data_IF_333620830174
#
_entry.id   IF_333620830174
#
_cell.length_a   1.000
_cell.length_b   1.000
_cell.length_c   1.000
_cell.angle_alpha   90.00
_cell.angle_beta   90.00
_cell.angle_gamma   90.00
#
_symmetry.space_group_name_H-M   'P 1'
#
loop_
_entity.id
_entity.type
_entity.pdbx_description
1 polymer ?
#
# COMPACT_ATOMS: atom_id res chain seq x y z
N UNK A 1 -50.74 -19.97 -23.09
CA UNK A 1 -50.27 -21.07 -22.02
C UNK A 1 -48.57 -20.36 -21.89
N UNK A 2 -47.77 -20.19 -20.94
CA UNK A 2 -46.23 -19.42 -20.85
C UNK A 2 -46.19 -18.38 -20.70
N UNK A 3 -46.71 -17.49 -19.24
CA UNK A 3 -46.08 -16.56 -19.12
C UNK A 3 -46.04 -16.10 -17.61
N UNK A 4 -46.50 -17.11 -16.52
CA UNK A 4 -46.23 -17.04 -15.37
C UNK A 4 -45.44 -17.96 -14.48
N UNK A 5 -44.23 -18.02 -15.11
CA UNK A 5 -43.74 -18.98 -14.79
C UNK A 5 -42.06 -18.41 -14.10
N UNK A 6 -41.76 -17.37 -14.16
CA UNK A 6 -40.44 -16.45 -14.43
C UNK A 6 -40.50 -15.60 -12.89
N UNK A 7 -41.28 -14.91 -12.46
CA UNK A 7 -40.92 -14.18 -11.27
C UNK A 7 -40.79 -14.32 -10.27
N UNK A 8 -39.94 -15.87 -9.70
CA UNK A 8 -39.23 -15.72 -8.57
C UNK A 8 -38.01 -16.15 -8.97
N UNK A 9 -37.50 -16.19 -10.35
CA UNK A 9 -36.04 -16.13 -10.57
C UNK A 9 -35.95 -14.56 -11.14
N UNK A 10 -36.57 -13.54 -10.82
CA UNK A 10 -36.43 -11.93 -11.02
C UNK A 10 -36.03 -11.58 -9.78
N UNK A 11 -36.77 -11.94 -8.84
CA UNK A 11 -36.32 -11.98 -7.53
C UNK A 11 -35.13 -11.93 -6.78
N UNK A 12 -34.80 -13.44 -7.33
CA UNK A 12 -33.50 -14.20 -7.16
C UNK A 12 -32.61 -13.12 -7.40
N UNK A 13 -32.69 -12.81 -9.11
CA UNK A 13 -31.71 -12.00 -9.68
C UNK A 13 -31.19 -10.64 -8.99
N UNK A 14 -32.69 -10.15 -8.45
CA UNK A 14 -32.71 -8.91 -7.93
C UNK A 14 -31.63 -8.97 -6.72
N UNK A 15 -32.12 -10.26 -5.59
CA UNK A 15 -31.09 -10.46 -4.72
C UNK A 15 -29.47 -10.64 -4.48
N UNK A 16 -29.11 -11.49 -5.79
CA UNK A 16 -27.94 -11.46 -6.38
C UNK A 16 -26.90 -10.13 -6.46
N UNK A 17 -27.87 -9.39 -7.32
CA UNK A 17 -27.23 -8.25 -7.49
C UNK A 17 -26.79 -7.06 -6.32
N UNK A 18 -27.59 -6.84 -5.94
CA UNK A 18 -27.46 -6.23 -4.64
C UNK A 18 -26.57 -6.95 -3.67
N UNK A 19 -26.46 -8.31 -3.62
CA UNK A 19 -25.22 -8.66 -2.77
C UNK A 19 -23.56 -8.19 -3.65
N UNK A 20 -23.63 -8.74 -4.60
CA UNK A 20 -22.59 -8.34 -5.88
C UNK A 20 -22.32 -6.62 -5.18
N UNK A 21 -23.70 -5.76 -5.21
CA UNK A 21 -23.12 -4.44 -4.84
C UNK A 21 -22.41 -3.50 -3.73
N UNK A 22 -22.56 -4.81 -2.76
CA UNK A 22 -22.50 -4.71 -1.21
C UNK A 22 -21.01 -4.99 -1.24
N UNK A 23 -20.12 -5.56 -2.17
CA UNK A 23 -18.87 -6.63 -2.27
C UNK A 23 -18.65 -5.69 -2.86
N UNK A 24 -18.60 -4.86 -3.68
CA UNK A 24 -17.88 -3.94 -4.30
C UNK A 24 -17.30 -2.71 -3.94
N UNK A 25 -17.77 -2.11 -2.21
CA UNK A 25 -18.02 -1.16 -1.54
C UNK A 25 -16.82 -1.65 -0.32
N UNK A 26 -15.80 -2.64 -0.56
CA UNK A 26 -15.06 -3.23 0.46
C UNK A 26 -13.53 -2.43 0.25
N UNK A 27 -13.22 -1.66 -0.71
CA UNK A 27 -12.02 -1.70 -1.29
C UNK A 27 -11.69 -0.23 -1.33
N UNK A 28 -11.90 0.46 -0.49
CA UNK A 28 -11.26 1.94 -0.44
C UNK A 28 -10.51 1.86 0.94
N UNK A 29 -9.24 1.19 0.64
CA UNK A 29 -8.53 1.47 1.47
C UNK A 29 -7.88 2.83 1.15
N UNK A 30 -8.33 3.62 1.44
CA UNK A 30 -7.58 5.14 1.30
C UNK A 30 -6.14 5.35 1.69
N UNK A 31 -5.41 5.78 0.97
CA UNK A 31 -3.49 5.87 1.51
C UNK A 31 -3.98 7.19 1.87
N UNK A 32 -3.77 7.70 3.04
CA UNK A 32 -3.62 9.17 3.66
C UNK A 32 -2.81 10.21 2.88
N UNK A 33 -3.13 11.11 2.55
CA UNK A 33 -2.32 11.59 1.87
C UNK A 33 -1.72 12.64 3.02
N UNK A 34 -0.18 12.62 3.56
CA UNK A 34 0.47 13.55 4.09
C UNK A 34 1.87 13.52 4.45
N UNK A 35 1.91 11.90 4.67
CA UNK A 35 3.67 11.96 4.48
C UNK A 35 3.98 10.50 3.45
N UNK A 36 4.87 10.53 2.83
CA UNK A 36 5.80 9.05 2.02
C UNK A 36 5.04 8.83 3.02
N UNK A 37 4.15 7.02 2.44
CA UNK A 37 4.02 6.36 3.63
C UNK A 37 5.42 5.41 3.74
N UNK A 38 5.57 4.71 5.05
CA UNK A 38 6.80 4.14 5.59
C UNK A 38 7.08 2.84 4.08
N UNK A 39 5.80 2.20 3.51
CA UNK A 39 6.16 1.57 2.07
C UNK A 39 6.30 1.95 0.93
N UNK A 40 6.73 3.19 0.80
CA UNK A 40 7.19 4.22 -0.48
C UNK A 40 8.54 4.09 -0.33
N UNK A 41 8.71 4.33 0.82
CA UNK A 41 10.86 4.61 1.13
C UNK A 41 10.97 3.47 0.82
N UNK A 42 10.52 2.15 1.70
CA UNK A 42 11.02 0.77 1.52
C UNK A 42 11.42 0.53 -0.07
N UNK A 43 10.22 0.52 -0.87
CA UNK A 43 10.53 0.34 -2.19
C UNK A 43 11.47 1.22 -2.57
N UNK A 44 11.33 2.42 -2.74
CA UNK A 44 12.52 3.56 -3.52
C UNK A 44 13.91 2.69 -2.87
N UNK A 45 14.00 2.49 -1.43
CA UNK A 45 15.58 1.46 -0.74
C UNK A 45 15.71 0.06 -1.56
N UNK A 46 14.40 -0.47 -1.78
CA UNK A 46 14.60 -1.53 -2.31
C UNK A 46 14.82 -2.05 -3.41
N UNK A 47 14.61 -0.62 -4.52
CA UNK A 47 14.38 -0.64 -6.25
C UNK A 47 16.78 0.01 -6.39
N UNK A 48 17.05 1.10 -5.31
CA UNK A 48 18.35 1.37 -5.42
C UNK A 48 19.19 0.75 -5.06
N UNK A 49 19.05 0.01 -4.41
CA UNK A 49 20.06 -1.42 -3.37
C UNK A 49 19.84 -2.77 -3.65
N UNK A 50 19.06 -2.87 -4.15
CA UNK A 50 18.40 -4.37 -3.64
C UNK A 50 18.62 -5.08 -2.22
N UNK A 51 18.52 -6.39 -2.17
CA UNK A 51 18.23 -7.01 -1.26
C UNK A 51 17.04 -6.71 -0.05
N UNK A 52 17.66 -7.31 1.03
CA UNK A 52 16.55 -7.96 1.92
C UNK A 52 16.35 -6.37 3.47
N UNK A 53 15.04 -5.88 3.17
CA UNK A 53 15.08 -5.03 4.26
C UNK A 53 14.82 -5.50 5.61
N UNK A 54 15.82 -5.46 6.25
CA UNK A 54 15.61 -5.70 7.93
C UNK A 54 14.64 -5.45 8.62
N UNK A 55 15.01 -3.71 8.79
CA UNK A 55 14.01 -2.91 9.54
C UNK A 55 13.67 -1.02 8.77
N UNK A 56 13.04 -0.58 9.16
CA UNK A 56 12.43 0.71 8.47
C UNK A 56 11.56 1.58 9.89
N UNK A 57 12.25 2.36 9.84
CA UNK A 57 11.80 3.33 11.28
C UNK A 57 11.80 5.03 10.86
N UNK A 58 10.77 5.76 11.28
CA UNK A 58 10.89 6.92 10.78
C UNK A 58 11.56 7.65 12.57
N UNK A 59 12.20 8.82 11.53
CA UNK A 59 13.31 9.52 12.39
C UNK A 59 12.92 11.33 11.95
N UNK A 60 12.81 11.72 13.06
CA UNK A 60 12.89 13.24 12.77
C UNK A 60 14.30 13.82 12.72
N UNK A 61 14.51 14.54 12.17
CA UNK A 61 15.70 15.22 11.84
C UNK A 61 15.72 16.56 12.25
N UNK A 62 16.72 17.64 12.05
CA UNK A 62 16.47 19.44 12.08
C UNK A 62 15.81 19.69 10.54
N UNK A 63 16.42 18.93 9.72
CA UNK A 63 16.24 19.05 8.36
C UNK A 63 14.17 18.61 7.99
N UNK A 64 13.99 17.89 8.79
CA UNK A 64 12.44 17.46 8.19
C UNK A 64 12.32 16.26 8.82
N UNK A 65 11.30 14.92 8.45
CA UNK A 65 10.86 13.77 8.83
C UNK A 65 11.85 13.13 7.51
N UNK A 66 12.84 11.89 8.21
CA UNK A 66 13.17 10.56 6.88
C UNK A 66 13.23 9.63 7.82
N UNK A 67 12.61 8.64 6.63
CA UNK A 67 13.00 6.89 7.29
C UNK A 67 14.37 6.44 7.06
N UNK A 68 14.48 5.78 8.31
CA UNK A 68 15.64 5.04 8.27
C UNK A 68 15.69 3.53 7.87
N UNK A 69 15.78 3.35 6.94
CA UNK A 69 15.65 1.89 6.23
C UNK A 69 17.07 1.48 6.32
N UNK A 70 17.14 0.28 6.93
CA UNK A 70 18.37 -0.83 6.98
C UNK A 70 18.28 -2.14 5.97
N UNK A 71 18.91 -2.36 4.93
CA UNK A 71 18.74 -3.90 3.85
C UNK A 71 20.25 -4.14 4.49
N UNK A 72 20.11 -5.55 4.04
CA UNK A 72 21.15 -6.33 3.96
C UNK A 72 21.44 -6.87 2.43
N UNK A 73 22.62 -6.54 2.03
CA UNK A 73 22.99 -6.99 0.50
C UNK A 73 24.44 -7.76 0.71
N UNK A 74 24.25 -8.76 0.20
CA UNK A 74 25.16 -9.72 0.41
C UNK A 74 25.88 -9.92 1.74
N UNK A 75 25.40 -10.35 2.98
CA UNK A 75 25.72 -10.52 3.93
C UNK A 75 26.55 -8.84 4.61
N UNK A 76 26.34 -7.93 4.13
CA UNK A 76 26.53 -6.16 4.51
C UNK A 76 25.55 -5.85 4.56
N UNK A 77 25.43 -5.50 5.92
CA UNK A 77 24.34 -4.15 6.64
C UNK A 77 24.32 -3.25 5.61
N UNK A 78 23.46 -2.11 5.18
CA UNK A 78 23.39 -1.01 4.46
C UNK A 78 22.20 -0.15 5.24
N UNK A 79 22.59 1.29 5.92
CA UNK A 79 21.83 1.99 6.23
C UNK A 79 21.51 2.84 5.30
N UNK A 80 20.39 3.44 4.99
CA UNK A 80 20.01 4.23 4.11
C UNK A 80 19.33 5.06 4.12
N UNK A 81 19.14 6.69 4.32
CA UNK A 81 17.71 7.26 4.73
C UNK A 81 17.36 7.67 3.65
N UNK A 82 15.91 7.94 3.49
CA UNK A 82 14.91 8.28 2.54
C UNK A 82 13.79 9.55 3.42
N UNK A 83 14.24 10.74 2.57
CA UNK A 83 13.29 12.22 2.86
C UNK A 83 12.09 11.69 2.91
N UNK A 84 11.39 11.96 4.21
CA UNK A 84 9.66 11.44 3.54
C UNK A 84 8.85 12.49 2.79
N UNK A 85 9.51 14.40 2.82
CA UNK A 85 8.62 14.87 2.12
C UNK A 85 9.00 14.55 0.30
N UNK A 86 10.37 14.29 0.17
CA UNK A 86 11.01 13.82 -1.04
C UNK A 86 10.50 12.58 -1.78
N UNK A 87 10.91 11.95 -1.13
CA UNK A 87 11.46 10.45 -1.62
C UNK A 87 12.87 10.05 -1.72
N UNK A 88 13.69 11.15 -1.67
CA UNK A 88 14.86 11.13 -2.06
C UNK A 88 15.67 10.68 -0.99
N UNK A 89 16.93 9.47 -2.07
CA UNK A 89 18.13 8.76 -1.20
C UNK A 89 19.18 9.93 -0.47
N UNK A 90 18.83 10.02 0.95
CA UNK A 90 19.96 10.95 1.35
C UNK A 90 21.12 9.97 1.89
N UNK A 91 21.95 10.25 0.51
CA UNK A 91 23.48 9.20 1.18
C UNK A 91 24.18 9.99 2.67
N UNK A 92 24.83 9.36 3.85
CA UNK A 92 25.47 9.51 4.36
C UNK A 92 27.10 9.72 3.44
#
# INVERSE_FOLDING_TARGET
MLYARNCSMLKRLLGLVVLLVVFASLANAEPSPETLVLSDAVEVAKKAYGGKVVKADKVTLKSGVAYRIRLVNNGHVKEVLVDATSGVLLHP
#
